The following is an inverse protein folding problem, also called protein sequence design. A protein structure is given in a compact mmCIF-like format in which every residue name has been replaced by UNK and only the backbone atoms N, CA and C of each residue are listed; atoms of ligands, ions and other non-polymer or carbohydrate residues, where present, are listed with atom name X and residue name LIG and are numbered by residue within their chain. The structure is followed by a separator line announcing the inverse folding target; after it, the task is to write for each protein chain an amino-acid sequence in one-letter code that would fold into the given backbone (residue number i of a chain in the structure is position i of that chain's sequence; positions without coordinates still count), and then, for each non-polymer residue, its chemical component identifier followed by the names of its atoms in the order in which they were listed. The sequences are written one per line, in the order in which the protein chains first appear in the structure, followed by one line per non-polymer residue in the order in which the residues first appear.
data_IF_053569955994
#
_entry.id   IF_053569955994
#
_cell.length_a   1.000
_cell.length_b   1.000
_cell.length_c   1.000
_cell.angle_alpha   90.00
_cell.angle_beta   90.00
_cell.angle_gamma   90.00
#
_symmetry.space_group_name_H-M   'P 1'
#
loop_
_entity.id
_entity.type
_entity.pdbx_description
1 polymer ?
#
# COMPACT_ATOMS: atom_id res chain seq x y z
N UNK A 1 -2.81 10.68 -2.74
CA UNK A 1 -3.59 10.06 -3.51
C UNK A 1 -3.50 9.12 -4.32
N UNK A 2 -4.48 7.78 -4.16
CA UNK A 2 -3.51 6.41 -4.71
C UNK A 2 -5.12 5.94 -5.93
N UNK A 3 -4.62 6.48 -6.94
CA UNK A 3 -5.93 6.40 -8.20
C UNK A 3 -5.30 5.20 -9.02
N UNK A 4 -6.07 3.99 -8.41
CA UNK A 4 -5.70 2.37 -9.02
C UNK A 4 -4.33 1.57 -8.33
N UNK A 5 -3.43 1.37 -8.90
CA UNK A 5 -2.69 0.77 -8.34
C UNK A 5 -1.56 1.44 -7.37
N UNK A 6 -0.86 1.20 -6.78
CA UNK A 6 0.34 1.52 -5.68
C UNK A 6 1.11 0.76 -5.50
N UNK A 7 2.01 -0.25 -6.43
CA UNK A 7 2.75 -1.47 -6.48
C UNK A 7 4.24 -1.42 -6.42
N UNK A 8 5.07 -2.34 -4.93
CA UNK A 8 6.39 -1.89 -5.20
C UNK A 8 6.76 -0.81 -4.90
N UNK A 9 7.77 -0.17 -5.52
CA UNK A 9 8.59 0.98 -5.26
C UNK A 9 7.45 2.52 -5.57
N UNK A 10 6.02 2.29 -6.09
CA UNK A 10 4.90 3.03 -6.04
C UNK A 10 4.00 3.25 -5.05
N UNK A 11 4.56 2.09 -4.23
CA UNK A 11 4.08 1.71 -2.65
C UNK A 11 4.96 2.66 -1.51
N UNK A 12 6.11 2.00 -1.88
CA UNK A 12 7.29 2.86 -1.04
C UNK A 12 7.19 4.44 -1.33
N UNK A 13 7.18 4.71 -2.71
CA UNK A 13 7.13 6.46 -2.51
C UNK A 13 5.23 6.91 -1.95
N UNK A 14 4.44 5.61 -2.28
CA UNK A 14 2.92 6.24 -1.24
C UNK A 14 3.46 6.14 0.20
N UNK A 15 4.02 5.27 1.20
CA UNK A 15 4.65 4.79 2.32
C UNK A 15 5.68 6.43 3.02
N UNK A 16 6.23 7.08 1.78
CA UNK A 16 6.92 8.10 2.05
C UNK A 16 6.01 9.11 2.36
N UNK A 17 5.39 9.32 2.17
CA UNK A 17 4.00 10.46 2.51
C UNK A 17 3.12 10.55 4.15
N UNK A 18 2.85 11.42 4.45
CA UNK A 18 2.23 11.44 5.65
C UNK A 18 0.79 11.16 5.22
N UNK A 19 0.02 11.03 4.20
CA UNK A 19 -1.28 11.40 4.43
C UNK A 19 -1.25 9.98 2.97
N UNK A 20 -2.34 8.99 2.96
CA UNK A 20 -2.55 8.11 1.76
C UNK A 20 -4.24 8.20 1.54
N UNK A 21 -4.99 8.63 0.79
CA UNK A 21 -6.27 8.48 0.28
C UNK A 21 -6.33 7.55 -1.08
N UNK A 22 -7.34 6.78 -0.38
CA UNK A 22 -7.37 6.07 -2.08
C UNK A 22 -9.28 5.39 -2.08
N UNK A 23 -9.73 4.46 -2.85
CA UNK A 23 -11.43 4.00 -2.78
C UNK A 23 -11.11 2.83 -3.01
N UNK A 24 -12.60 2.36 -3.30
CA UNK A 24 -12.39 0.76 -3.37
C UNK A 24 -11.73 -0.26 -4.31
N UNK A 25 -11.02 0.05 -5.48
CA UNK A 25 -10.21 -0.38 -6.36
C UNK A 25 -8.66 -0.12 -5.95
N UNK A 26 -8.63 0.83 -5.28
CA UNK A 26 -7.19 1.24 -5.00
C UNK A 26 -6.42 0.22 -4.54
N UNK A 27 -5.24 -0.57 -4.90
CA UNK A 27 -4.76 -1.72 -5.08
C UNK A 27 -2.92 -1.55 -4.29
N UNK A 28 -2.53 -1.97 -3.31
CA UNK A 28 -1.63 -2.11 -2.80
C UNK A 28 -0.74 -3.02 -2.48
N UNK A 29 0.52 -3.38 -2.43
CA UNK A 29 1.45 -4.43 -2.18
C UNK A 29 2.62 -4.53 -2.72
N UNK A 30 4.13 -5.32 -2.58
CA UNK A 30 4.80 -5.31 -3.01
C UNK A 30 5.11 -7.02 -3.79
N UNK A 31 5.04 -6.98 -5.16
CA UNK A 31 5.07 -7.92 -5.72
C UNK A 31 6.76 -8.24 -6.24
N UNK A 32 7.66 -7.35 -5.33
CA UNK A 32 8.74 -8.06 -5.43
C UNK A 32 9.60 -9.20 -5.25
N UNK A 33 8.46 -9.97 -3.98
CA UNK A 33 9.27 -11.14 -3.93
C UNK A 33 9.89 -12.23 -4.83
N UNK A 34 8.13 -11.94 -6.12
CA UNK A 34 7.99 -12.72 -7.12
C UNK A 34 9.02 -12.24 -8.20
N UNK A 35 10.24 -11.53 -7.95
CA UNK A 35 10.87 -11.56 -8.90
C UNK A 35 12.66 -11.40 -8.35
N UNK A 36 12.56 -11.92 -7.25
CA UNK A 36 13.80 -12.52 -6.48
C UNK A 36 14.56 -11.63 -5.96
N UNK A 37 13.64 -10.38 -5.32
CA UNK A 37 14.11 -9.43 -4.87
C UNK A 37 13.51 -8.88 -3.52
N UNK A 38 13.67 -7.65 -2.65
CA UNK A 38 12.78 -7.45 -1.88
C UNK A 38 12.50 -5.75 -1.43
N UNK A 39 11.33 -5.87 -1.39
CA UNK A 39 10.95 -3.93 -1.24
C UNK A 39 12.36 -3.05 -0.32
N UNK A 40 13.24 -2.39 -1.23
CA UNK A 40 14.77 -1.82 -1.33
C UNK A 40 13.92 -0.27 -0.56
N UNK A 41 13.46 -0.03 -1.39
CA UNK A 41 13.22 1.43 -1.31
C UNK A 41 12.47 2.23 0.05
N UNK A 42 12.75 1.40 1.13
CA UNK A 42 12.24 1.71 2.36
C UNK A 42 10.80 1.30 3.05
N UNK A 43 10.84 0.11 2.07
CA UNK A 43 9.28 -0.09 2.12
C UNK A 43 9.24 -1.17 3.07
N UNK A 44 10.42 -2.19 3.58
CA UNK A 44 10.57 -2.80 4.23
C UNK A 44 10.03 -2.26 6.06
N UNK A 45 10.57 -1.12 6.08
CA UNK A 45 10.82 -0.10 6.99
C UNK A 45 9.54 0.79 7.66
N UNK A 46 9.11 1.21 5.95
CA UNK A 46 8.05 1.77 6.52
C UNK A 46 6.66 1.52 7.22
N UNK A 47 6.63 0.18 6.17
CA UNK A 47 5.32 -0.87 6.56
C UNK A 47 5.30 -1.42 7.85
N UNK A 48 6.41 -1.89 8.20
CA UNK A 48 6.46 -2.41 8.60
C UNK A 48 6.17 -1.37 10.61
N UNK A 49 6.61 -0.26 10.41
CA UNK A 49 6.61 1.16 11.36
C UNK A 49 4.68 1.21 11.36
N UNK A 50 3.95 0.99 10.02
CA UNK A 50 2.74 1.33 9.96
C UNK A 50 1.82 0.10 10.46
N UNK A 51 1.94 -0.73 9.82
CA UNK A 51 1.04 -1.82 10.33
C UNK A 51 1.89 -3.18 11.26
N UNK A 52 2.85 -3.13 11.66
CA UNK A 52 3.25 -4.05 12.29
C UNK A 52 4.27 -4.81 11.88
N UNK A 53 5.31 -5.41 12.04
CA UNK A 53 6.41 -6.26 11.48
C UNK A 53 5.24 -7.64 10.90
N UNK A 54 4.81 -8.34 11.70
CA UNK A 54 3.71 -9.35 11.23
C UNK A 54 2.81 -9.32 9.75
N UNK A 55 2.01 -8.38 10.00
CA UNK A 55 1.49 -7.94 8.95
C UNK A 55 1.86 -7.98 7.50
N UNK A 56 3.50 -7.13 7.92
CA UNK A 56 4.63 -6.61 6.82
C UNK A 56 4.84 -7.87 5.94
N UNK A 57 5.52 -8.86 7.38
CA UNK A 57 6.09 -10.05 6.44
C UNK A 57 5.12 -11.03 5.92
N UNK A 58 3.90 -10.96 6.01
CA UNK A 58 2.79 -11.65 5.28
C UNK A 58 2.65 -11.07 4.01
N UNK A 59 2.31 -9.74 3.53
CA UNK A 59 2.13 -9.54 2.73
C UNK A 59 3.09 -9.63 1.59
N UNK A 60 4.98 -8.90 2.77
CA UNK A 60 5.53 -9.19 1.77
C UNK A 60 6.13 -10.73 1.07
N UNK A 61 5.96 -11.71 2.28
CA UNK A 61 6.60 -12.95 1.71
C UNK A 61 5.69 -13.71 0.93
N UNK A 62 4.40 -13.48 0.55
CA UNK A 62 3.02 -13.98 -0.07
C UNK A 62 2.97 -12.65 -1.43
N UNK A 63 3.82 -12.04 -1.69
CA UNK A 63 3.30 -11.22 -2.42
C UNK A 63 2.10 -10.37 -2.57
N UNK A 64 1.05 -10.79 -1.62
CA UNK A 64 -0.22 -10.05 -1.81
C UNK A 64 -0.85 -8.39 -2.08
N UNK A 65 -1.55 -8.80 -2.87
CA UNK A 65 -1.61 -7.24 -2.33
C UNK A 65 -3.17 -7.36 -2.14
N UNK A 66 -3.39 -5.87 -1.62
CA UNK A 66 -4.70 -5.79 -1.04
C UNK A 66 -5.60 -4.50 -1.50
N UNK A 67 -6.80 -4.84 -1.34
CA UNK A 67 -7.89 -3.42 -2.36
C UNK A 67 -8.30 -2.89 -1.31
N UNK A 68 -8.66 -1.68 -1.58
CA UNK A 68 -9.27 -0.44 -0.93
C UNK A 68 -10.16 -0.50 0.61
N UNK A 69 -10.71 -1.27 1.08
CA UNK A 69 -10.98 -1.72 2.03
C UNK A 69 -9.90 -2.11 3.12
N UNK A 70 -9.45 -3.24 2.51
CA UNK A 70 -8.32 -4.24 3.87
C UNK A 70 -7.41 -3.30 3.77
N UNK A 71 -6.85 -1.93 2.86
CA UNK A 71 -5.78 -1.22 2.87
C UNK A 71 -5.83 0.08 3.90
N UNK A 72 -7.34 0.28 4.22
CA UNK A 72 -7.56 0.93 5.14
C UNK A 72 -7.46 0.70 6.30
N UNK A 73 -8.31 -0.57 6.55
CA UNK A 73 -8.69 -1.08 7.88
C UNK A 73 -6.86 -1.46 8.23
N UNK A 74 -6.29 -2.20 7.50
CA UNK A 74 -4.73 -1.95 7.53
C UNK A 74 -4.24 -1.01 8.24
N UNK A 75 -4.78 0.23 8.22
CA UNK A 75 -4.10 1.68 8.32
C UNK A 75 -3.70 1.46 7.14
N UNK A 76 -2.87 1.22 6.15
CA UNK A 76 -1.92 1.69 4.88
C UNK A 76 -2.99 2.53 4.12
N UNK A 77 -4.01 2.73 4.15
CA UNK A 77 -4.82 4.26 3.50
C UNK A 77 -5.28 4.85 5.07
N UNK A 78 -5.00 6.11 4.83
CA UNK A 78 -5.62 6.82 6.42
C UNK A 78 -6.87 7.55 5.83
N UNK A 79 -7.56 7.49 4.48
CA UNK A 79 -9.09 7.38 4.08
C UNK A 79 -9.21 6.72 2.69
N UNK A 80 -10.36 6.30 3.31
CA UNK A 80 -11.19 5.99 2.01
C UNK A 80 -12.52 6.59 1.11
N UNK A 81 -12.22 6.97 0.07
CA UNK A 81 -13.41 7.83 0.14
C UNK A 81 -14.21 6.86 -1.27
N UNK A 82 -15.29 7.93 -2.00
CA UNK A 82 -15.60 7.26 -3.05
C UNK A 82 -15.27 7.14 -4.27
N UNK A 83 -15.69 7.06 -5.44
CA UNK A 83 -14.20 7.34 -6.95
C UNK A 83 -14.51 8.64 -7.34
N UNK A 84 -15.51 8.88 -7.25
CA UNK A 84 -15.93 10.20 -7.61
C UNK A 84 -15.56 11.37 -7.21
N UNK A 85 -14.59 11.19 -5.52
CA UNK A 85 -14.46 12.05 -4.58
C UNK A 85 -12.78 12.13 -4.57
N UNK A 86 -12.30 11.14 -5.00
CA UNK A 86 -10.58 10.72 -5.20
C UNK A 86 -10.20 11.88 -5.85
N UNK A 87 -10.25 12.11 -6.93
CA UNK A 87 -9.28 13.42 -7.78
C UNK A 87 -10.39 14.30 -8.10
N UNK A 88 -10.55 15.57 -7.66
CA UNK A 88 -11.78 16.67 -8.09
C UNK A 88 -11.60 16.78 -9.41
N UNK A 89 -12.55 17.55 -10.43
CA UNK A 89 -12.22 17.28 -11.79
C UNK A 89 -11.45 18.30 -11.98
#
# INVERSE_FOLDING_TARGET
VLNGYALGGGLELALSTDIRIGYDKTMVGFPEVGLGIIPGFAGTQRMSRLIGTSKTKELIFTARMVKGQEAYDLGILNKLVAAEELLPA
#
